data_IF_000645533064
#
_entry.id   IF_000645533064
#
_cell.length_a   1.000
_cell.length_b   1.000
_cell.length_c   1.000
_cell.angle_alpha   90.00
_cell.angle_beta   90.00
_cell.angle_gamma   90.00
#
_symmetry.space_group_name_H-M   'P 1'
#
loop_
_entity.id
_entity.type
_entity.pdbx_description
1 polymer ?
#
# COMPACT_ATOMS: atom_id res chain seq x y z
N UNK A 1 -40.35 -73.85 41.03
CA UNK A 1 -39.99 -72.85 41.80
C UNK A 1 -38.93 -71.32 41.08
N UNK A 2 -39.55 -70.79 40.00
CA UNK A 2 -39.27 -69.33 40.90
C UNK A 2 -38.08 -68.82 40.97
N UNK A 3 -37.42 -68.29 39.80
CA UNK A 3 -36.25 -67.72 39.54
C UNK A 3 -36.27 -66.10 39.23
N UNK A 4 -36.45 -65.21 39.99
CA UNK A 4 -36.73 -64.05 40.50
C UNK A 4 -36.08 -63.07 39.19
N UNK A 5 -36.87 -62.18 38.55
CA UNK A 5 -36.70 -61.06 37.49
C UNK A 5 -36.25 -59.62 38.88
N UNK A 6 -34.96 -59.91 38.46
CA UNK A 6 -34.37 -58.56 39.12
C UNK A 6 -34.39 -56.79 37.97
N UNK A 7 -34.77 -56.20 38.94
CA UNK A 7 -35.85 -55.26 37.73
C UNK A 7 -34.03 -54.18 37.61
N UNK A 8 -35.23 -53.66 36.41
CA UNK A 8 -34.60 -52.98 35.39
C UNK A 8 -33.68 -51.21 36.18
N UNK A 9 -32.31 -50.93 36.67
CA UNK A 9 -32.07 -49.87 36.92
C UNK A 9 -31.33 -48.63 35.40
N UNK A 10 -32.56 -48.08 34.37
CA UNK A 10 -31.76 -47.31 33.83
C UNK A 10 -30.98 -45.84 34.56
N UNK A 11 -29.95 -46.15 34.52
CA UNK A 11 -28.61 -45.07 35.30
C UNK A 11 -28.61 -44.05 33.69
N UNK A 12 -29.36 -42.63 34.27
CA UNK A 12 -28.73 -41.42 33.78
C UNK A 12 -27.82 -40.98 33.69
N UNK A 13 -26.85 -41.55 32.79
CA UNK A 13 -25.82 -40.88 32.71
C UNK A 13 -25.72 -39.49 31.96
N UNK A 14 -25.25 -38.45 32.78
CA UNK A 14 -25.09 -36.95 32.59
C UNK A 14 -24.12 -37.24 31.96
N UNK A 15 -23.83 -36.89 30.86
CA UNK A 15 -22.79 -36.44 29.70
C UNK A 15 -21.87 -35.11 30.73
N UNK A 16 -20.75 -35.28 31.01
CA UNK A 16 -20.10 -34.45 31.25
C UNK A 16 -19.71 -33.08 29.91
N UNK A 17 -20.35 -32.02 30.60
CA UNK A 17 -20.00 -30.78 29.31
C UNK A 17 -18.62 -30.56 29.64
N UNK A 18 -17.91 -30.95 28.79
CA UNK A 18 -16.39 -30.72 28.52
C UNK A 18 -16.80 -28.81 28.28
N UNK A 19 -15.80 -28.02 29.29
CA UNK A 19 -15.75 -26.76 28.29
C UNK A 19 -14.93 -26.74 27.21
N UNK A 20 -15.79 -26.17 26.43
CA UNK A 20 -15.19 -25.46 24.85
C UNK A 20 -14.43 -25.04 25.15
N UNK A 21 -12.99 -25.47 24.88
CA UNK A 21 -11.44 -24.85 24.46
C UNK A 21 -11.75 -23.80 23.52
N UNK A 22 -11.75 -21.71 23.51
CA UNK A 22 -11.75 -21.53 22.29
C UNK A 22 -10.43 -21.25 21.26
N UNK A 23 -10.93 -22.23 19.78
CA UNK A 23 -9.93 -22.36 19.19
C UNK A 23 -9.28 -21.41 18.92
N UNK A 24 -7.43 -22.00 18.40
CA UNK A 24 -6.75 -20.84 18.66
C UNK A 24 -7.04 -19.70 17.61
N UNK A 25 -7.09 -18.53 17.52
CA UNK A 25 -7.29 -17.37 16.52
C UNK A 25 -6.11 -17.60 15.72
N UNK A 26 -5.75 -18.11 14.42
CA UNK A 26 -4.24 -18.04 13.48
C UNK A 26 -3.95 -16.60 13.54
N UNK A 27 -2.87 -16.53 14.37
CA UNK A 27 -2.00 -15.73 14.58
C UNK A 27 -1.89 -15.41 12.67
N UNK A 28 -2.30 -14.12 11.73
CA UNK A 28 -1.53 -13.74 10.85
C UNK A 28 -0.28 -14.13 10.53
N UNK A 29 0.15 -15.10 9.82
CA UNK A 29 1.66 -15.18 9.42
C UNK A 29 1.96 -14.26 8.91
N UNK A 30 3.44 -13.69 9.05
CA UNK A 30 4.15 -12.71 8.94
C UNK A 30 3.61 -12.42 7.19
N UNK A 31 2.91 -11.31 7.03
CA UNK A 31 2.46 -11.41 5.53
C UNK A 31 3.64 -10.30 4.64
N UNK A 32 4.25 -10.62 4.27
CA UNK A 32 5.47 -9.95 3.39
C UNK A 32 4.73 -9.33 2.21
N UNK A 33 4.32 -7.89 1.94
CA UNK A 33 3.95 -7.12 1.24
C UNK A 33 4.95 -7.20 0.12
N UNK A 34 5.02 -7.46 -1.01
CA UNK A 34 5.98 -6.44 -1.95
C UNK A 34 5.49 -5.60 -2.07
N UNK A 35 6.45 -3.91 -2.63
CA UNK A 35 5.31 -2.90 -3.93
C UNK A 35 6.90 -2.80 -4.64
N UNK A 36 6.41 -2.66 -6.02
CA UNK A 36 7.10 -2.79 -7.20
C UNK A 36 6.66 -1.63 -7.36
N UNK A 37 7.21 -0.57 -8.17
CA UNK A 37 7.31 0.44 -8.45
C UNK A 37 8.41 0.96 -9.39
N UNK A 38 7.72 2.60 -9.53
CA UNK A 38 8.71 3.05 -10.94
C UNK A 38 8.98 4.60 -10.64
N UNK A 39 9.86 4.97 -11.33
CA UNK A 39 9.67 7.08 -11.11
C UNK A 39 9.79 6.95 -9.38
N UNK A 40 10.78 8.07 -9.56
CA UNK A 40 10.97 8.91 -8.07
C UNK A 40 10.90 10.17 -8.35
N UNK A 41 9.69 10.78 -7.46
CA UNK A 41 9.02 11.87 -7.63
C UNK A 41 7.37 11.64 -7.38
N UNK A 42 6.60 13.27 -7.13
CA UNK A 42 5.46 12.63 -8.11
C UNK A 42 4.63 13.03 -9.10
N UNK A 43 5.75 12.79 -9.83
CA UNK A 43 5.08 12.52 -11.67
C UNK A 43 4.46 13.73 -12.28
N UNK A 44 4.43 14.94 -11.67
CA UNK A 44 4.26 16.17 -12.35
C UNK A 44 5.25 17.53 -12.88
N UNK A 45 4.94 17.67 -13.91
CA UNK A 45 6.05 18.39 -14.76
C UNK A 45 7.78 18.14 -14.69
N UNK A 46 8.34 18.87 -15.12
CA UNK A 46 10.00 18.27 -15.44
C UNK A 46 10.24 17.67 -15.06
N UNK A 47 10.63 16.65 -15.42
CA UNK A 47 11.28 15.15 -14.79
C UNK A 47 13.20 15.32 -15.05
N UNK A 48 13.45 15.72 -13.81
CA UNK A 48 15.16 15.61 -14.01
C UNK A 48 15.83 14.80 -14.90
N UNK A 49 15.63 13.70 -14.72
CA UNK A 49 16.52 12.67 -15.03
C UNK A 49 16.17 12.43 -16.89
N UNK A 50 14.68 12.71 -17.01
CA UNK A 50 14.41 13.07 -18.80
C UNK A 50 14.93 14.19 -18.94
N UNK A 51 14.83 15.42 -18.69
CA UNK A 51 15.71 16.18 -19.30
C UNK A 51 17.25 16.24 -19.68
N UNK A 52 17.58 15.78 -18.78
CA UNK A 52 19.24 15.11 -18.85
C UNK A 52 19.56 13.90 -20.07
N UNK A 53 18.27 13.11 -20.16
CA UNK A 53 18.57 12.65 -21.34
C UNK A 53 18.43 12.97 -22.67
N UNK A 54 17.57 13.94 -22.67
CA UNK A 54 17.07 15.12 -23.71
C UNK A 54 18.43 15.79 -24.35
N UNK A 55 18.72 16.16 -22.91
CA UNK A 55 20.45 17.00 -23.37
C UNK A 55 21.39 16.16 -23.75
N UNK A 56 21.64 14.96 -23.23
CA UNK A 56 22.78 14.08 -23.49
C UNK A 56 22.78 13.41 -24.81
N UNK A 57 21.29 12.97 -24.68
CA UNK A 57 21.14 11.98 -26.12
C UNK A 57 20.96 12.29 -27.11
N UNK A 58 20.22 13.37 -27.38
CA UNK A 58 19.26 14.78 -27.94
C UNK A 58 19.95 15.97 -28.57
N UNK A 59 20.74 15.89 -27.70
CA UNK A 59 21.57 17.55 -28.14
C UNK A 59 20.34 18.58 -27.72
N UNK A 60 19.49 18.58 -26.65
CA UNK A 60 18.58 18.96 -26.83
C UNK A 60 18.50 20.38 -25.98
N UNK A 61 17.93 21.95 -26.66
CA UNK A 61 18.25 22.91 -25.16
C UNK A 61 17.68 23.39 -24.22
N UNK A 62 17.75 23.87 -23.17
CA UNK A 62 16.53 24.33 -22.64
C UNK A 62 15.45 24.19 -22.84
N UNK A 63 14.99 25.38 -23.90
CA UNK A 63 13.55 25.66 -24.35
C UNK A 63 13.10 24.79 -24.74
N UNK A 64 13.91 23.92 -25.80
CA UNK A 64 12.73 22.53 -26.17
C UNK A 64 12.26 21.73 -25.28
N UNK A 65 13.43 21.33 -24.03
CA UNK A 65 13.11 20.70 -23.32
C UNK A 65 11.92 21.38 -22.13
N UNK A 66 11.69 22.99 -21.83
CA UNK A 66 10.80 23.40 -21.27
C UNK A 66 9.52 22.98 -21.99
N UNK A 67 9.32 23.19 -23.24
CA UNK A 67 8.23 23.27 -24.34
C UNK A 67 7.73 22.00 -24.31
N UNK A 68 8.38 20.76 -23.92
CA UNK A 68 8.12 19.43 -23.54
C UNK A 68 7.30 19.06 -22.60
N UNK A 69 7.46 19.75 -21.16
CA UNK A 69 7.10 19.29 -19.59
C UNK A 69 6.44 20.11 -19.46
N UNK A 70 6.35 21.53 -20.68
CA UNK A 70 5.33 22.83 -20.09
C UNK A 70 4.33 23.27 -20.72
N UNK A 71 4.21 22.98 -22.15
CA UNK A 71 3.27 22.88 -22.92
C UNK A 71 2.36 24.03 -22.89
N UNK A 72 2.19 24.79 -24.00
CA UNK A 72 1.48 26.38 -23.88
C UNK A 72 1.55 27.37 -22.82
N UNK A 73 3.26 26.92 -22.74
CA UNK A 73 3.56 28.18 -21.96
C UNK A 73 4.91 28.81 -22.54
N UNK A 74 5.23 30.01 -22.32
CA UNK A 74 6.39 31.03 -22.61
C UNK A 74 7.10 31.69 -21.95
N UNK A 75 8.38 31.40 -21.95
CA UNK A 75 9.51 31.94 -21.51
C UNK A 75 8.94 33.45 -20.92
N UNK A 76 9.39 33.84 -19.31
CA UNK A 76 9.15 35.39 -19.18
C UNK A 76 10.77 35.55 -18.71
N UNK A 77 10.76 36.85 -18.53
CA UNK A 77 12.08 37.53 -17.77
C UNK A 77 11.27 38.33 -16.53
N UNK A 78 11.90 38.08 -15.28
CA UNK A 78 11.86 38.46 -13.81
C UNK A 78 13.22 39.42 -13.29
N UNK A 79 12.84 40.59 -13.23
CA UNK A 79 14.33 41.60 -12.43
C UNK A 79 14.52 40.78 -11.30
N UNK A 80 16.13 40.18 -11.37
CA UNK A 80 16.51 40.38 -10.46
C UNK A 80 16.59 40.48 -9.08
N UNK A 81 16.26 41.84 -8.90
CA UNK A 81 15.40 42.39 -7.71
C UNK A 81 14.18 42.36 -7.30
N UNK A 82 13.34 41.70 -8.09
CA UNK A 82 11.62 40.92 -7.44
C UNK A 82 11.98 40.48 -6.10
N UNK A 83 11.04 40.99 -5.15
CA UNK A 83 10.73 40.42 -4.01
C UNK A 83 9.76 39.27 -4.05
N UNK A 84 10.36 38.07 -3.90
CA UNK A 84 9.27 36.83 -4.15
C UNK A 84 8.38 36.44 -2.55
N UNK A 85 7.57 37.03 -2.28
CA UNK A 85 7.21 36.32 -0.76
C UNK A 85 5.85 35.00 -1.25
N UNK A 86 6.36 34.16 -0.55
CA UNK A 86 5.92 32.60 -0.88
C UNK A 86 5.02 32.93 0.84
N UNK A 87 3.42 32.58 0.84
CA UNK A 87 2.48 32.75 1.92
C UNK A 87 1.89 30.67 1.87
N UNK A 88 2.43 30.04 2.87
CA UNK A 88 2.04 29.23 3.56
C UNK A 88 0.51 28.74 4.10
#
# INVERSE_FOLDING_TARGET
MIGLVAAVSAAVIAAPNSPATPSPIPTAADATITIDGHGYGHGIGLSQWGAYGYAVDHGWTAPQILDRYYGGTVAGAVPVDSLLTVRL
#
